data_IF_251994492520
#
_entry.id   IF_251994492520
#
_cell.length_a   1.000
_cell.length_b   1.000
_cell.length_c   1.000
_cell.angle_alpha   90.00
_cell.angle_beta   90.00
_cell.angle_gamma   90.00
#
_symmetry.space_group_name_H-M   'P 1'
#
loop_
_entity.id
_entity.type
_entity.pdbx_description
1 polymer ?
#
# COMPACT_ATOMS: atom_id res chain seq x y z
N UNK A 1 5.60 12.16 9.56
CA UNK A 1 4.92 11.18 9.66
C UNK A 1 5.54 10.35 7.94
N UNK A 2 5.25 10.34 6.85
CA UNK A 2 5.40 9.60 5.77
C UNK A 2 6.82 9.40 5.84
N UNK A 3 7.95 9.35 6.78
CA UNK A 3 9.51 9.06 6.34
C UNK A 3 9.56 8.41 7.78
N UNK A 4 8.77 8.79 9.00
CA UNK A 4 9.18 7.75 10.22
C UNK A 4 8.56 6.36 9.96
N UNK A 5 7.75 6.10 9.30
CA UNK A 5 7.10 4.65 8.76
C UNK A 5 8.63 3.69 8.01
N UNK A 6 9.13 4.50 6.88
CA UNK A 6 9.84 4.08 5.91
C UNK A 6 11.05 3.57 6.72
N UNK A 7 11.49 4.27 7.61
CA UNK A 7 12.82 4.00 8.33
C UNK A 7 12.24 3.12 9.57
N UNK A 8 10.97 3.21 9.68
CA UNK A 8 10.48 1.56 10.56
C UNK A 8 10.93 0.58 9.78
N UNK A 9 10.46 1.12 8.76
CA UNK A 9 10.12 -0.57 7.76
C UNK A 9 11.92 -1.14 7.31
N UNK A 10 12.43 -0.11 7.09
CA UNK A 10 13.98 -0.24 6.94
C UNK A 10 14.78 -1.06 7.97
N UNK A 11 14.63 -0.31 9.43
CA UNK A 11 15.01 -0.87 10.34
C UNK A 11 14.70 -2.48 10.77
N UNK A 12 13.23 -2.78 10.35
CA UNK A 12 12.63 -4.56 10.66
C UNK A 12 13.48 -5.34 9.68
N UNK A 13 13.08 -4.40 8.11
CA UNK A 13 13.95 -5.63 7.35
C UNK A 13 15.35 -5.84 7.80
N UNK A 14 16.70 -4.97 8.36
CA UNK A 14 17.67 -5.10 8.56
C UNK A 14 17.89 -5.92 9.90
N UNK A 15 16.31 -6.07 10.66
CA UNK A 15 16.51 -6.86 12.13
C UNK A 15 16.33 -7.93 11.70
N UNK A 16 15.34 -8.62 10.56
CA UNK A 16 15.39 -9.74 9.42
C UNK A 16 16.51 -10.49 8.79
N UNK A 17 17.64 -9.21 8.43
CA UNK A 17 18.79 -9.60 7.73
C UNK A 17 19.87 -10.04 8.56
N UNK A 18 19.94 -9.32 9.66
CA UNK A 18 20.88 -9.55 10.92
C UNK A 18 20.33 -11.12 11.72
N UNK A 19 19.22 -11.17 11.89
CA UNK A 19 18.89 -12.28 12.17
C UNK A 19 18.68 -13.61 11.27
N UNK A 20 18.69 -13.57 9.91
CA UNK A 20 19.40 -14.48 8.89
C UNK A 20 20.80 -14.56 9.46
N UNK A 21 21.56 -14.10 9.08
CA UNK A 21 22.78 -14.12 9.11
C UNK A 21 23.44 -14.82 10.66
N UNK A 22 22.97 -14.51 11.51
CA UNK A 22 22.67 -14.52 12.99
C UNK A 22 22.38 -16.41 13.22
N UNK A 23 21.72 -16.64 12.54
CA UNK A 23 21.09 -18.43 12.23
C UNK A 23 22.06 -19.28 12.01
N UNK A 24 22.68 -18.38 10.93
CA UNK A 24 24.07 -19.44 10.55
C UNK A 24 25.06 -19.62 11.63
N UNK A 25 24.88 -19.36 12.43
CA UNK A 25 26.11 -19.55 13.78
C UNK A 25 25.14 -20.62 14.87
N UNK A 26 25.86 -21.06 15.20
CA UNK A 26 25.30 -22.28 16.48
C UNK A 26 25.18 -21.63 17.49
N UNK A 27 26.06 -20.53 18.04
CA UNK A 27 26.04 -20.19 19.05
C UNK A 27 24.89 -19.49 19.39
N UNK A 28 24.54 -18.63 18.15
CA UNK A 28 23.38 -17.63 18.57
C UNK A 28 22.00 -18.22 17.77
N UNK A 29 21.93 -19.44 17.43
CA UNK A 29 20.71 -19.97 16.84
C UNK A 29 19.46 -19.52 17.62
N UNK A 30 19.02 -19.51 18.57
CA UNK A 30 18.34 -19.41 20.23
C UNK A 30 17.63 -18.04 19.79
N UNK A 31 18.80 -16.67 19.80
CA UNK A 31 18.51 -15.58 19.87
C UNK A 31 18.06 -15.31 18.01
N UNK A 32 18.76 -15.77 17.40
CA UNK A 32 18.69 -15.44 16.13
C UNK A 32 17.12 -16.03 15.57
N UNK A 33 16.29 -16.81 16.03
CA UNK A 33 15.01 -17.32 15.72
C UNK A 33 14.24 -16.47 16.46
N UNK A 34 14.59 -15.65 18.18
CA UNK A 34 13.34 -14.94 18.86
C UNK A 34 13.54 -13.98 17.74
N UNK A 35 14.41 -13.26 17.22
CA UNK A 35 14.82 -12.24 16.56
C UNK A 35 13.84 -12.29 15.58
N UNK A 36 14.20 -13.30 14.63
CA UNK A 36 13.20 -13.49 13.43
C UNK A 36 12.11 -13.31 13.45
N UNK A 37 11.35 -14.19 14.38
CA UNK A 37 9.89 -14.41 15.07
C UNK A 37 9.53 -13.22 15.65
N UNK A 38 10.19 -11.89 16.47
CA UNK A 38 9.63 -10.66 16.96
C UNK A 38 10.01 -9.65 15.78
N UNK A 39 10.48 -9.85 14.69
CA UNK A 39 10.25 -8.50 13.59
C UNK A 39 9.52 -9.20 12.61
N UNK A 40 9.04 -10.32 12.73
CA UNK A 40 8.22 -10.73 11.89
C UNK A 40 6.61 -10.38 12.11
N UNK A 41 6.95 -10.96 13.60
CA UNK A 41 5.15 -9.90 14.35
C UNK A 41 4.99 -8.69 14.33
N UNK A 42 6.37 -8.01 14.66
CA UNK A 42 6.41 -6.43 14.55
C UNK A 42 5.88 -5.93 13.13
N UNK A 43 6.17 -6.78 12.58
CA UNK A 43 6.00 -6.16 10.76
C UNK A 43 4.49 -6.39 10.25
N UNK A 44 3.79 -7.73 10.84
CA UNK A 44 2.70 -7.62 10.29
C UNK A 44 1.60 -7.08 11.18
N UNK A 45 1.54 -7.10 12.83
CA UNK A 45 0.76 -6.22 13.79
C UNK A 45 0.95 -4.93 13.46
N UNK A 46 2.32 -4.39 13.40
CA UNK A 46 2.88 -2.88 13.68
C UNK A 46 3.01 -2.22 12.64
N UNK A 47 3.94 -2.49 11.60
CA UNK A 47 4.30 -1.94 10.36
C UNK A 47 3.03 -2.53 9.20
N UNK A 48 2.67 -3.12 9.01
CA UNK A 48 1.27 -3.54 7.57
C UNK A 48 0.07 -2.52 8.40
N UNK A 49 -0.17 -2.81 9.63
CA UNK A 49 -1.38 -1.74 9.41
C UNK A 49 -1.20 0.02 9.49
N UNK A 50 0.34 0.60 10.08
CA UNK A 50 0.37 1.84 10.18
C UNK A 50 1.00 2.01 8.33
N UNK A 51 1.10 1.35 7.69
CA UNK A 51 1.63 1.85 6.09
C UNK A 51 0.44 1.72 5.49
N UNK A 52 -0.72 0.78 5.94
CA UNK A 52 -1.98 1.08 5.18
C UNK A 52 -3.01 2.16 5.92
N UNK A 53 -3.12 2.80 7.26
CA UNK A 53 -3.81 3.66 7.62
C UNK A 53 -3.03 5.13 7.07
N UNK A 54 -1.10 4.86 6.83
CA UNK A 54 -0.93 6.21 6.16
C UNK A 54 -1.72 6.31 4.65
N UNK A 55 -1.45 5.27 4.05
CA UNK A 55 -1.57 4.98 2.14
C UNK A 55 -3.42 5.15 2.50
N UNK A 56 -4.13 4.78 2.96
CA UNK A 56 -5.90 5.00 2.96
C UNK A 56 -5.87 6.80 3.15
N UNK A 57 -4.99 7.46 3.79
CA UNK A 57 -5.23 8.83 4.18
C UNK A 57 -5.37 9.77 3.14
N UNK A 58 -4.64 9.70 1.74
CA UNK A 58 -4.79 10.42 0.55
C UNK A 58 -6.16 10.04 -0.26
N UNK A 59 -6.97 9.01 0.08
CA UNK A 59 -8.39 8.87 -0.81
C UNK A 59 -9.22 8.56 0.25
N UNK A 60 -10.36 8.90 0.21
CA UNK A 60 -11.64 8.48 0.52
C UNK A 60 -11.79 7.61 0.23
N UNK A 61 -12.43 6.60 1.17
CA UNK A 61 -13.20 5.31 0.89
C UNK A 61 -14.49 5.26 -0.12
N UNK A 62 -14.96 6.57 0.57
CA UNK A 62 -16.57 6.75 0.01
C UNK A 62 -16.19 7.07 -1.28
N UNK A 63 -15.28 7.27 -2.30
CA UNK A 63 -14.64 7.89 -3.31
C UNK A 63 -15.07 6.50 -4.17
N UNK A 64 -14.36 5.37 -3.87
CA UNK A 64 -14.47 4.22 -4.50
C UNK A 64 -15.83 3.09 -4.37
N UNK A 65 -17.00 3.88 -3.51
CA UNK A 65 -18.14 3.22 -3.32
C UNK A 65 -18.87 3.30 -4.56
N UNK A 66 -20.04 2.60 -5.33
CA UNK A 66 -21.07 2.54 -5.81
C UNK A 66 -22.38 2.85 -5.57
N UNK A 67 -21.85 4.69 -5.17
CA UNK A 67 -23.08 5.34 -4.34
C UNK A 67 -24.23 6.17 -5.57
N UNK A 68 -25.22 5.92 -5.83
CA UNK A 68 -26.29 6.72 -6.77
C UNK A 68 -25.31 7.90 -7.40
N UNK A 69 -24.85 8.86 -6.37
CA UNK A 69 -24.31 9.89 -7.05
C UNK A 69 -23.18 9.52 -8.23
N UNK A 70 -22.12 8.60 -7.52
CA UNK A 70 -20.80 8.31 -8.05
C UNK A 70 -21.36 7.52 -9.31
N UNK A 71 -22.30 6.76 -9.52
CA UNK A 71 -22.94 5.68 -10.66
C UNK A 71 -23.66 6.89 -11.65
N UNK A 72 -24.25 7.97 -11.08
CA UNK A 72 -24.18 9.30 -12.09
C UNK A 72 -23.63 9.70 -12.23
N UNK A 73 -22.00 10.36 -11.83
CA UNK A 73 -21.07 10.81 -12.17
C UNK A 73 -20.07 10.18 -13.19
N UNK A 74 -20.08 8.22 -13.17
CA UNK A 74 -19.76 7.63 -14.19
C UNK A 74 -21.04 7.53 -15.30
N UNK A 75 -21.83 7.84 -15.47
CA UNK A 75 -22.54 8.02 -16.81
C UNK A 75 -22.52 9.11 -17.21
N UNK A 76 -22.75 10.40 -16.98
CA UNK A 76 -22.43 11.39 -17.23
C UNK A 76 -21.09 11.52 -17.82
N UNK A 77 -19.91 10.92 -17.10
CA UNK A 77 -18.63 10.78 -17.68
C UNK A 77 -18.58 10.35 -19.13
N UNK A 78 -19.89 9.11 -19.26
CA UNK A 78 -19.36 8.32 -20.41
C UNK A 78 -20.11 9.12 -21.93
N UNK A 79 -21.15 10.02 -21.86
CA UNK A 79 -21.78 11.08 -22.46
C UNK A 79 -21.16 12.36 -23.36
N UNK A 80 -19.88 12.39 -21.94
CA UNK A 80 -19.55 13.52 -22.32
C UNK A 80 -17.82 12.62 -23.43
N UNK A 81 -17.28 12.07 -22.99
CA UNK A 81 -16.48 11.12 -23.55
C UNK A 81 -17.19 10.59 -25.26
N UNK A 82 -18.17 10.06 -25.44
CA UNK A 82 -18.95 10.10 -26.11
C UNK A 82 -19.14 11.14 -27.24
N UNK A 83 -19.72 11.76 -26.70
CA UNK A 83 -19.74 13.40 -27.22
C UNK A 83 -18.29 13.92 -27.92
N UNK A 84 -17.27 13.60 -27.60
CA UNK A 84 -15.71 14.42 -27.35
C UNK A 84 -15.25 13.38 -28.83
N UNK A 85 -15.67 11.98 -28.92
CA UNK A 85 -15.17 11.47 -30.19
C UNK A 85 -15.94 11.62 -30.92
N UNK A 86 -17.49 11.58 -31.07
CA UNK A 86 -18.19 12.31 -32.07
C UNK A 86 -17.71 13.64 -32.37
N UNK A 87 -17.50 14.44 -31.75
CA UNK A 87 -16.93 15.42 -32.54
C UNK A 87 -15.27 15.65 -32.71
N UNK A 88 -14.63 14.56 -32.52
CA UNK A 88 -13.32 14.16 -33.18
C UNK A 88 -13.91 13.61 -34.55
N UNK A 89 -14.25 12.59 -34.87
CA UNK A 89 -15.11 12.14 -35.79
C UNK A 89 -15.38 13.36 -36.72
N UNK A 90 -16.32 13.87 -36.77
CA UNK A 90 -16.56 14.78 -37.46
C UNK A 90 -16.10 16.35 -37.74
N UNK A 91 -14.95 16.24 -37.38
CA UNK A 91 -13.97 17.21 -37.43
C UNK A 91 -12.72 16.76 -38.53
N UNK A 92 -12.34 15.81 -38.56
CA UNK A 92 -12.14 15.06 -39.59
C UNK A 92 -12.28 14.34 -41.32
N UNK A 93 -13.12 14.54 -41.37
CA UNK A 93 -13.90 14.60 -42.63
C UNK A 93 -14.30 16.17 -43.19
#
# INVERSE_FOLDING_TARGET
>A
MKTAIKLLFILMVLGLAAGLIMQQNEIYEKLANVLIGSSLVLGIFIVMPLFLYQRSKSRSLKDYMLTPENIKKMKEKRVDDLKFYKKKENNLD
#
